data_IF_366614669309
#
_entry.id   IF_366614669309
#
_cell.length_a   1.000
_cell.length_b   1.000
_cell.length_c   1.000
_cell.angle_alpha   90.00
_cell.angle_beta   90.00
_cell.angle_gamma   90.00
#
_symmetry.space_group_name_H-M   'P 1'
#
loop_
_entity.id
_entity.type
_entity.pdbx_description
1 polymer ?
#
# COMPACT_ATOMS: atom_id res chain seq x y z
N UNK A 1 -3.01 80.49 -68.09
CA UNK A 1 -1.77 80.16 -68.75
C UNK A 1 -1.48 78.79 -68.27
N UNK A 2 -1.12 77.64 -69.01
CA UNK A 2 -1.07 76.14 -69.02
C UNK A 2 0.02 75.99 -67.71
N UNK A 3 1.14 76.49 -67.48
CA UNK A 3 2.02 76.60 -66.18
C UNK A 3 1.30 76.46 -64.65
N UNK A 4 0.42 77.81 -64.97
CA UNK A 4 -0.12 77.41 -63.45
C UNK A 4 -1.35 76.60 -63.06
N UNK A 5 -2.27 75.96 -63.96
CA UNK A 5 -2.50 74.70 -64.32
C UNK A 5 -1.76 73.58 -63.76
N UNK A 6 -0.47 73.56 -64.74
CA UNK A 6 0.51 72.07 -63.91
C UNK A 6 1.04 72.19 -62.18
N UNK A 7 1.15 73.51 -62.09
CA UNK A 7 1.72 73.90 -60.76
C UNK A 7 0.40 73.50 -59.71
N UNK A 8 -0.73 73.93 -59.85
CA UNK A 8 -1.48 73.59 -59.14
C UNK A 8 -2.27 72.21 -59.23
N UNK A 9 -2.13 71.24 -59.68
CA UNK A 9 -1.80 69.96 -60.14
C UNK A 9 -0.79 69.04 -58.65
N UNK A 10 0.00 70.05 -59.44
CA UNK A 10 1.79 68.80 -58.74
C UNK A 10 1.24 69.65 -57.27
N UNK A 11 1.10 70.72 -56.82
CA UNK A 11 1.07 71.06 -55.29
C UNK A 11 -0.11 70.09 -55.09
N UNK A 12 -1.44 69.96 -55.51
CA UNK A 12 -2.67 69.19 -54.93
C UNK A 12 -1.46 67.89 -55.38
N UNK A 13 -0.99 67.25 -55.75
CA UNK A 13 -0.51 65.88 -56.29
C UNK A 13 0.65 65.39 -54.97
N UNK A 14 1.11 66.64 -54.18
CA UNK A 14 2.23 66.57 -53.09
C UNK A 14 1.22 66.50 -51.70
N UNK A 15 0.30 67.17 -51.97
CA UNK A 15 -0.42 67.62 -50.19
C UNK A 15 -1.26 66.36 -50.17
N UNK A 16 -1.95 65.85 -51.52
CA UNK A 16 -2.41 64.35 -51.09
C UNK A 16 -1.04 63.23 -50.71
N UNK A 17 -0.22 63.19 -51.34
CA UNK A 17 0.75 62.10 -50.63
C UNK A 17 1.28 63.00 -49.38
N UNK A 18 1.11 63.74 -49.11
CA UNK A 18 1.51 64.17 -47.60
C UNK A 18 0.70 63.48 -46.64
N UNK A 19 -0.80 63.98 -47.09
CA UNK A 19 -1.74 63.46 -46.34
C UNK A 19 -1.79 61.85 -46.63
N UNK A 20 -1.42 61.08 -47.31
CA UNK A 20 -1.17 59.46 -46.93
C UNK A 20 0.14 59.20 -46.66
N UNK A 21 0.60 59.81 -46.48
CA UNK A 21 2.06 59.65 -44.95
C UNK A 21 2.01 59.91 -44.00
N UNK A 22 1.15 60.67 -43.70
CA UNK A 22 0.13 61.23 -42.18
C UNK A 22 -0.72 59.91 -42.04
N UNK A 23 -1.56 59.61 -42.96
CA UNK A 23 -2.42 58.45 -42.40
C UNK A 23 -1.64 56.87 -42.51
N UNK A 24 -0.62 56.98 -43.21
CA UNK A 24 0.42 55.40 -42.93
C UNK A 24 0.99 55.78 -41.20
N UNK A 25 1.30 56.49 -41.27
CA UNK A 25 2.59 57.12 -39.73
C UNK A 25 1.27 57.13 -38.62
N UNK A 26 0.15 57.42 -39.17
CA UNK A 26 -1.12 57.19 -37.63
C UNK A 26 -1.39 55.81 -37.74
N UNK A 27 -1.59 55.30 -38.21
CA UNK A 27 -2.06 54.02 -38.89
C UNK A 27 -1.12 52.68 -38.06
N UNK A 28 0.00 53.05 -38.78
CA UNK A 28 1.17 52.63 -38.04
C UNK A 28 1.63 52.42 -36.80
N UNK A 29 1.16 53.87 -36.03
CA UNK A 29 1.38 54.28 -34.41
C UNK A 29 0.41 53.52 -33.87
N UNK A 30 -1.22 53.39 -34.57
CA UNK A 30 -2.22 52.85 -33.99
C UNK A 30 -1.97 51.40 -33.61
N UNK A 31 -0.90 50.68 -34.72
CA UNK A 31 -1.35 49.56 -34.78
C UNK A 31 0.00 48.44 -33.79
N UNK A 32 1.39 49.46 -33.63
CA UNK A 32 2.19 49.34 -32.91
C UNK A 32 1.53 49.33 -31.14
N UNK A 33 0.58 50.50 -30.85
CA UNK A 33 0.21 50.71 -29.76
C UNK A 33 -0.52 49.78 -29.34
N UNK A 34 -1.30 48.58 -29.94
CA UNK A 34 -2.38 48.01 -29.89
C UNK A 34 -1.48 46.77 -29.46
N UNK A 35 -0.45 46.38 -30.93
CA UNK A 35 -0.03 45.44 -30.35
C UNK A 35 1.18 45.08 -29.01
N UNK A 36 1.43 46.33 -28.82
CA UNK A 36 2.21 46.32 -27.55
C UNK A 36 1.59 46.54 -26.38
N UNK A 37 0.33 47.19 -26.32
CA UNK A 37 -0.92 46.66 -25.13
C UNK A 37 -1.40 45.38 -25.04
N UNK A 38 -1.43 44.42 -26.12
CA UNK A 38 -2.17 43.47 -25.95
C UNK A 38 -0.81 42.62 -25.77
N UNK A 39 0.40 42.63 -26.03
CA UNK A 39 1.50 42.06 -25.42
C UNK A 39 1.99 42.06 -24.09
N UNK A 40 2.11 43.55 -23.81
CA UNK A 40 2.14 43.91 -21.97
C UNK A 40 0.69 42.94 -21.41
N UNK A 41 -0.46 42.71 -21.97
CA UNK A 41 -1.44 42.10 -20.85
C UNK A 41 -0.76 40.70 -21.22
N UNK A 42 -0.69 40.44 -22.11
CA UNK A 42 -0.28 38.82 -21.99
C UNK A 42 1.01 38.47 -21.54
N UNK A 43 1.93 39.65 -20.82
CA UNK A 43 3.41 39.37 -20.14
C UNK A 43 2.68 39.06 -19.27
N UNK A 44 1.89 40.38 -18.14
CA UNK A 44 1.15 40.41 -17.15
C UNK A 44 0.54 38.85 -16.93
N UNK A 45 -0.55 38.62 -17.41
CA UNK A 45 -1.07 37.42 -17.76
C UNK A 45 -0.22 36.40 -17.23
N UNK A 46 0.75 36.39 -18.14
CA UNK A 46 1.72 35.28 -17.77
C UNK A 46 2.29 35.18 -16.56
N UNK A 47 2.95 36.92 -16.29
CA UNK A 47 3.33 36.55 -14.59
C UNK A 47 2.69 36.39 -13.30
N UNK A 48 1.05 36.29 -13.68
CA UNK A 48 0.22 36.23 -12.52
C UNK A 48 0.13 34.47 -12.90
N UNK A 49 0.13 33.27 -14.10
CA UNK A 49 0.37 32.33 -14.26
C UNK A 49 1.38 31.82 -13.13
N UNK A 50 2.46 32.26 -13.40
CA UNK A 50 4.06 31.60 -13.09
C UNK A 50 3.91 31.91 -11.43
N UNK A 51 3.30 33.14 -10.87
CA UNK A 51 2.64 32.84 -9.43
C UNK A 51 1.86 32.26 -9.16
N UNK A 52 0.50 31.81 -9.57
CA UNK A 52 0.00 30.90 -8.92
C UNK A 52 0.32 29.46 -9.33
N UNK A 53 0.85 29.50 -10.28
CA UNK A 53 1.74 27.89 -10.32
C UNK A 53 2.68 27.65 -8.77
N UNK A 54 3.45 28.60 -8.62
CA UNK A 54 4.26 28.53 -7.52
C UNK A 54 3.90 28.18 -6.40
N UNK A 55 2.29 28.79 -5.98
CA UNK A 55 1.86 29.07 -4.84
C UNK A 55 1.21 27.24 -5.08
N UNK A 56 0.58 26.81 -6.00
CA UNK A 56 0.15 25.72 -6.42
C UNK A 56 1.47 24.33 -5.67
N UNK A 57 2.36 24.55 -6.60
CA UNK A 57 3.63 23.84 -6.14
C UNK A 57 4.09 23.83 -4.91
N UNK A 58 4.13 25.38 -3.67
CA UNK A 58 4.69 25.04 -2.53
C UNK A 58 3.14 24.12 -1.30
N UNK A 59 2.10 24.16 -2.08
CA UNK A 59 0.67 23.60 -1.50
C UNK A 59 0.92 22.54 -1.70
N UNK A 60 1.20 21.82 -3.07
CA UNK A 60 1.10 20.30 -3.41
C UNK A 60 2.53 19.94 -2.14
N UNK A 61 3.53 20.28 -2.36
CA UNK A 61 4.92 19.81 -1.42
C UNK A 61 4.69 20.03 0.00
N UNK A 62 3.64 20.68 0.58
CA UNK A 62 3.45 20.95 2.25
C UNK A 62 2.08 19.72 2.58
N UNK A 63 1.56 19.22 1.29
CA UNK A 63 0.30 18.46 1.63
C UNK A 63 1.67 16.74 1.04
N UNK A 64 2.37 16.67 0.31
CA UNK A 64 3.25 15.71 -0.19
C UNK A 64 4.36 15.51 1.03
N UNK A 65 4.50 16.33 2.12
CA UNK A 65 5.48 16.36 2.98
C UNK A 65 4.72 15.99 4.34
N UNK A 66 3.50 16.18 4.19
CA UNK A 66 2.67 15.61 5.51
C UNK A 66 2.21 14.06 5.69
N UNK A 67 2.25 13.76 4.09
CA UNK A 67 1.44 12.36 3.59
C UNK A 67 2.94 11.67 3.97
N UNK A 68 3.85 12.06 3.45
CA UNK A 68 5.67 11.24 3.88
C UNK A 68 5.58 10.87 5.32
N UNK A 69 5.21 12.24 6.27
CA UNK A 69 5.41 12.01 7.87
C UNK A 69 4.25 10.92 8.41
N UNK A 70 2.95 11.21 7.44
CA UNK A 70 2.19 10.12 7.90
C UNK A 70 2.40 8.66 8.08
N UNK A 71 2.98 8.24 6.92
CA UNK A 71 3.26 7.34 6.49
C UNK A 71 4.98 6.43 7.25
N UNK A 72 5.70 7.37 7.42
CA UNK A 72 6.42 6.93 8.27
C UNK A 72 6.11 6.75 9.75
N UNK A 73 5.53 7.57 10.19
CA UNK A 73 4.72 7.44 11.60
C UNK A 73 3.67 6.15 11.47
N UNK A 74 3.33 5.51 10.56
CA UNK A 74 2.33 4.40 10.30
C UNK A 74 2.67 3.20 9.84
N UNK A 75 4.05 3.44 9.22
CA UNK A 75 4.98 2.12 9.34
C UNK A 75 6.09 2.04 10.51
N UNK A 76 6.18 2.92 11.40
CA UNK A 76 6.99 2.68 12.80
C UNK A 76 5.53 2.40 13.24
N UNK A 77 4.73 2.68 13.76
CA UNK A 77 3.63 2.04 14.20
C UNK A 77 3.41 0.69 14.01
N UNK A 78 3.49 0.39 13.04
CA UNK A 78 3.04 -1.12 12.32
C UNK A 78 4.32 -1.91 13.25
N UNK A 79 5.40 -1.56 12.39
CA UNK A 79 6.68 -2.17 12.94
C UNK A 79 6.57 -2.74 14.70
N UNK A 80 5.72 -1.46 15.28
CA UNK A 80 6.10 -1.51 16.83
C UNK A 80 4.77 -2.62 17.42
N UNK A 81 3.69 -2.58 16.68
CA UNK A 81 2.47 -3.53 16.80
C UNK A 81 3.21 -5.30 16.74
N UNK A 82 3.97 -5.44 15.43
CA UNK A 82 4.36 -6.63 14.76
C UNK A 82 5.74 -6.62 15.73
N UNK A 83 6.43 -5.85 16.18
CA UNK A 83 7.76 -6.47 17.07
C UNK A 83 7.13 -6.02 19.07
N UNK A 84 6.25 -5.95 18.94
CA UNK A 84 5.39 -5.83 20.39
C UNK A 84 4.61 -7.04 20.60
N UNK A 85 3.94 -6.42 22.04
CA UNK A 85 3.03 -8.11 22.57
C UNK A 85 2.49 -8.54 22.01
N UNK A 86 1.70 -7.59 20.56
CA UNK A 86 0.17 -8.35 20.06
C UNK A 86 0.76 -8.72 18.83
N UNK A 87 2.13 -8.82 18.25
CA UNK A 87 2.78 -9.16 17.42
C UNK A 87 3.51 -10.26 17.50
N UNK A 88 3.77 -10.55 18.95
CA UNK A 88 4.68 -11.84 19.55
C UNK A 88 3.17 -13.12 20.01
N UNK A 89 2.10 -12.49 20.26
CA UNK A 89 0.91 -13.57 20.49
C UNK A 89 0.64 -14.13 19.19
N UNK A 90 0.59 -13.44 17.83
CA UNK A 90 0.37 -13.79 16.47
C UNK A 90 1.31 -14.85 16.56
N UNK A 91 2.55 -14.50 16.46
CA UNK A 91 3.73 -15.75 16.26
C UNK A 91 3.80 -16.84 16.99
N UNK A 92 2.89 -16.91 18.24
CA UNK A 92 2.57 -17.63 18.58
C UNK A 92 1.20 -18.56 18.57
N UNK A 93 0.89 -18.54 18.04
CA UNK A 93 -0.56 -19.01 17.25
C UNK A 93 -0.56 -20.18 16.35
N UNK A 94 0.82 -20.55 15.88
CA UNK A 94 0.91 -20.77 14.15
C UNK A 94 1.42 -22.31 14.20
N UNK A 95 0.90 -22.40 12.83
CA UNK A 95 1.10 -24.48 13.19
C UNK A 95 2.74 -24.35 11.63
N UNK A 96 3.48 -25.45 11.78
CA UNK A 96 4.24 -25.92 10.61
C UNK A 96 3.30 -25.77 9.87
N UNK A 97 4.16 -25.53 8.36
CA UNK A 97 3.15 -25.73 6.89
C UNK A 97 3.14 -26.84 6.62
N UNK A 98 3.57 -28.42 7.27
CA UNK A 98 3.37 -29.41 6.50
C UNK A 98 2.12 -29.94 7.54
N UNK A 99 1.92 -29.52 8.76
CA UNK A 99 1.02 -29.60 10.10
C UNK A 99 0.13 -30.37 8.75
N UNK A 100 -0.80 -31.34 8.63
CA UNK A 100 -2.03 -31.86 8.27
C UNK A 100 -3.14 -31.63 8.87
N UNK A 101 -4.34 -31.30 8.10
CA UNK A 101 -5.60 -31.39 8.96
C UNK A 101 -7.00 -31.65 7.80
N UNK A 102 -7.32 -32.03 8.68
CA UNK A 102 -9.06 -32.72 8.40
C UNK A 102 -9.83 -32.01 7.87
N UNK A 103 -10.23 -31.82 6.54
CA UNK A 103 -11.71 -31.26 5.82
C UNK A 103 -12.48 -32.14 5.97
N UNK A 104 -14.04 -31.14 6.45
CA UNK A 104 -15.39 -32.04 6.50
C UNK A 104 -15.88 -32.96 5.54
N UNK A 105 -15.24 -32.77 4.31
CA UNK A 105 -15.06 -34.06 3.10
C UNK A 105 -14.50 -35.24 3.37
N UNK A 106 -13.93 -35.14 4.39
CA UNK A 106 -13.28 -35.89 4.94
C UNK A 106 -11.15 -36.05 4.54
N UNK A 107 -11.19 -35.13 3.50
CA UNK A 107 -9.90 -35.05 2.78
C UNK A 107 -9.18 -34.54 3.77
N UNK A 108 -7.66 -35.17 3.44
CA UNK A 108 -6.51 -34.69 4.57
C UNK A 108 -5.57 -33.60 3.94
N UNK A 109 -4.94 -32.61 4.25
CA UNK A 109 -4.31 -31.95 3.28
C UNK A 109 -3.62 -30.98 4.28
N UNK A 110 -2.03 -30.45 3.73
CA UNK A 110 -1.31 -29.62 4.50
C UNK A 110 -1.74 -28.24 4.86
N UNK A 111 -1.93 -27.76 6.32
CA UNK A 111 -2.47 -26.44 6.69
C UNK A 111 -1.95 -25.20 5.64
N UNK A 112 -1.09 -25.54 5.01
CA UNK A 112 -0.31 -24.20 3.99
C UNK A 112 -1.05 -24.26 2.87
N UNK A 113 -1.70 -25.54 2.46
CA UNK A 113 -2.74 -25.22 1.20
C UNK A 113 -4.14 -25.44 1.90
N UNK A 114 -4.67 -24.94 2.54
CA UNK A 114 -5.71 -24.77 2.85
C UNK A 114 -6.14 -23.04 2.42
N UNK A 115 -7.81 -23.25 2.14
CA UNK A 115 -7.62 -21.77 1.82
C UNK A 115 -8.84 -21.40 2.22
N UNK A 116 -9.20 -19.91 1.70
CA UNK A 116 -10.80 -19.39 2.61
C UNK A 116 -12.16 -19.85 1.26
N UNK A 117 -12.48 -20.09 2.85
CA UNK A 117 -13.76 -20.63 2.55
C UNK A 117 -14.09 -22.91 2.93
N UNK A 118 -12.74 -23.44 2.62
CA UNK A 118 -12.88 -24.32 3.14
C UNK A 118 -13.22 -24.54 4.52
N UNK A 119 -14.12 -25.92 4.73
CA UNK A 119 -14.83 -26.19 6.12
C UNK A 119 -14.39 -27.28 6.63
N UNK A 120 -13.23 -27.12 8.11
CA UNK A 120 -12.69 -28.53 8.84
C UNK A 120 -13.44 -29.67 9.07
N UNK A 121 -13.09 -30.18 10.09
CA UNK A 121 -13.94 -31.24 10.34
C UNK A 121 -14.83 -31.55 11.23
N UNK A 122 -14.50 -30.16 12.16
CA UNK A 122 -15.87 -30.25 12.98
C UNK A 122 -17.09 -29.32 12.47
N UNK A 123 -16.94 -28.63 11.09
CA UNK A 123 -17.94 -27.99 10.50
C UNK A 123 -17.24 -26.01 10.43
N UNK A 124 -16.17 -25.72 10.90
CA UNK A 124 -15.18 -24.55 11.42
C UNK A 124 -15.07 -23.97 9.79
N UNK A 125 -15.54 -22.86 9.18
CA UNK A 125 -15.28 -22.18 8.07
C UNK A 125 -13.89 -21.11 8.42
N UNK A 126 -12.72 -21.18 7.29
CA UNK A 126 -11.60 -20.76 7.78
C UNK A 126 -11.66 -19.69 6.46
N UNK A 127 -11.78 -18.39 7.09
CA UNK A 127 -11.81 -16.75 6.82
C UNK A 127 -10.67 -16.47 6.32
N UNK A 128 -9.75 -16.83 6.60
CA UNK A 128 -7.94 -16.46 5.79
C UNK A 128 -6.87 -17.38 6.27
N UNK A 129 -6.20 -17.53 6.11
CA UNK A 129 -4.93 -18.40 6.15
C UNK A 129 -3.97 -17.18 5.84
N UNK A 130 -3.27 -17.01 6.92
CA UNK A 130 -1.78 -16.56 7.22
C UNK A 130 -0.43 -17.11 6.98
N UNK A 131 0.51 -16.35 6.45
CA UNK A 131 1.57 -16.81 6.50
C UNK A 131 2.72 -15.88 7.79
N UNK A 132 3.34 -16.14 8.16
CA UNK A 132 4.29 -15.42 9.34
C UNK A 132 5.30 -15.99 9.48
N UNK A 133 6.20 -14.58 9.14
CA UNK A 133 7.62 -15.24 9.13
C UNK A 133 8.16 -15.16 10.37
N UNK A 134 8.95 -16.88 10.80
CA UNK A 134 9.34 -17.42 11.95
C UNK A 134 10.63 -17.40 12.11
N UNK A 135 10.87 -15.70 12.80
CA UNK A 135 12.37 -15.12 13.20
C UNK A 135 12.61 -16.13 14.30
N UNK A 136 12.19 -16.89 14.95
CA UNK A 136 12.88 -17.64 16.10
C UNK A 136 13.55 -18.20 16.05
N UNK A 137 14.41 -18.57 14.61
CA UNK A 137 15.20 -19.47 14.45
C UNK A 137 17.00 -18.49 15.52
N UNK A 138 16.59 -17.17 15.64
CA UNK A 138 17.70 -16.16 16.68
C UNK A 138 17.53 -16.29 17.19
N UNK A 139 16.51 -16.86 18.00
CA UNK A 139 16.05 -16.63 19.77
C UNK A 139 15.55 -17.87 20.11
N UNK A 140 16.53 -18.67 21.06
CA UNK A 140 16.39 -19.52 21.76
C UNK A 140 15.10 -19.68 22.87
N UNK A 141 14.22 -18.83 22.57
CA UNK A 141 12.92 -18.82 23.12
C UNK A 141 11.51 -19.88 23.16
N UNK A 142 11.51 -20.61 24.47
CA UNK A 142 10.46 -21.27 24.58
C UNK A 142 9.10 -21.03 23.59
N UNK A 143 8.53 -20.16 23.76
CA UNK A 143 7.40 -19.50 23.28
C UNK A 143 7.68 -19.52 21.58
N UNK A 144 8.49 -19.20 20.90
CA UNK A 144 8.80 -19.89 19.34
C UNK A 144 9.60 -20.98 18.86
N UNK A 145 9.77 -21.52 19.37
CA UNK A 145 10.20 -23.22 19.41
C UNK A 145 8.98 -23.95 18.88
N UNK A 146 9.14 -24.93 18.32
CA UNK A 146 7.98 -25.97 17.83
C UNK A 146 8.09 -26.88 18.63
N UNK A 147 6.66 -27.52 19.08
CA UNK A 147 6.46 -28.51 19.67
C UNK A 147 5.74 -29.72 18.79
N UNK A 148 5.80 -30.98 18.89
CA UNK A 148 4.78 -31.88 18.05
C UNK A 148 4.19 -32.82 19.07
N UNK A 149 3.23 -32.84 18.53
CA UNK A 149 1.94 -33.69 19.17
C UNK A 149 1.26 -34.63 18.45
N UNK A 150 1.20 -35.98 18.72
CA UNK A 150 0.92 -37.09 17.93
C UNK A 150 -0.65 -36.34 17.10
N UNK A 151 -0.72 -36.93 15.71
CA UNK A 151 -1.48 -36.22 14.83
C UNK A 151 -2.86 -37.74 14.55
N UNK A 152 -4.19 -38.00 15.51
CA UNK A 152 -4.98 -38.73 15.58
C UNK A 152 -5.68 -38.62 14.26
N UNK A 153 -5.65 -37.16 13.64
CA UNK A 153 -6.58 -37.12 12.14
C UNK A 153 -5.38 -37.64 10.78
N UNK A 154 -4.46 -37.87 11.31
CA UNK A 154 -3.21 -38.41 10.08
C UNK A 154 -3.67 -40.26 9.46
N UNK A 155 -3.44 -40.43 8.46
CA UNK A 155 -3.70 -41.87 7.79
C UNK A 155 -2.36 -42.87 8.23
N UNK A 156 -1.53 -41.77 8.71
CA UNK A 156 -0.33 -42.65 9.45
C UNK A 156 0.13 -42.05 10.71
N UNK A 157 0.23 -43.29 11.72
CA UNK A 157 0.86 -43.22 13.19
C UNK A 157 1.92 -42.17 13.32
N UNK A 158 2.66 -42.00 12.41
CA UNK A 158 4.15 -40.90 12.27
C UNK A 158 3.96 -39.68 11.91
N UNK A 159 2.98 -39.32 12.12
CA UNK A 159 2.35 -37.96 11.26
C UNK A 159 2.23 -36.79 12.34
N UNK A 160 2.78 -36.22 12.70
CA UNK A 160 2.48 -35.06 13.95
C UNK A 160 1.97 -33.65 13.40
N UNK A 161 1.38 -33.34 14.75
CA UNK A 161 1.05 -31.91 14.69
C UNK A 161 2.48 -30.75 14.92
N UNK A 162 2.92 -30.24 14.24
CA UNK A 162 3.81 -29.02 14.89
C UNK A 162 3.17 -27.22 15.01
N UNK A 163 3.97 -27.28 16.08
CA UNK A 163 2.48 -26.00 16.47
C UNK A 163 3.77 -25.09 17.87
N UNK A 164 3.89 -23.93 17.29
CA UNK A 164 4.50 -22.82 18.33
C UNK A 164 3.90 -23.35 19.69
N UNK A 165 5.42 -22.94 20.85
CA UNK A 165 4.96 -23.49 21.97
C UNK A 165 4.13 -22.52 22.77
N UNK A 166 4.00 -21.02 22.45
CA UNK A 166 2.85 -20.27 22.69
C UNK A 166 1.46 -20.82 22.28
N UNK A 167 0.94 -21.71 21.39
CA UNK A 167 -0.37 -22.06 20.67
C UNK A 167 -1.39 -22.39 21.66
N UNK A 168 -2.09 -22.25 21.90
CA UNK A 168 -3.44 -22.96 23.03
C UNK A 168 -3.53 -24.30 22.41
N UNK A 169 -3.42 -25.56 22.71
CA UNK A 169 -3.99 -26.84 22.71
C UNK A 169 -5.23 -27.06 24.37
N UNK A 170 -6.02 -27.97 23.75
CA UNK A 170 -6.74 -28.49 24.77
C UNK A 170 -6.21 -29.11 25.41
N UNK A 171 -5.94 -29.23 27.18
CA UNK A 171 -5.81 -30.23 28.17
C UNK A 171 -7.17 -30.54 28.93
N UNK A 172 -7.56 -31.84 29.76
CA UNK A 172 -8.18 -31.27 30.71
C UNK A 172 -9.54 -30.57 30.60
N UNK A 173 -10.13 -30.09 30.11
CA UNK A 173 -11.12 -29.31 29.26
C UNK A 173 -10.65 -28.00 29.52
N UNK A 174 -9.48 -27.09 29.52
CA UNK A 174 -8.95 -26.17 29.72
C UNK A 174 -7.88 -25.81 28.38
N UNK A 175 -7.62 -24.67 28.13
CA UNK A 175 -6.51 -23.96 27.22
C UNK A 175 -5.57 -23.68 27.81
N UNK A 176 -3.93 -24.44 27.50
CA UNK A 176 -2.69 -24.28 27.95
C UNK A 176 -1.82 -24.67 26.49
N UNK A 177 -0.69 -23.33 27.36
CA UNK A 177 0.11 -23.07 25.62
C UNK A 177 0.37 -24.66 25.71
N UNK A 178 1.27 -24.70 24.19
CA UNK A 178 1.80 -26.11 24.21
C UNK A 178 3.13 -26.34 24.66
N UNK A 179 3.62 -25.34 24.97
CA UNK A 179 5.37 -25.63 25.60
C UNK A 179 4.87 -26.39 27.28
N UNK A 180 3.68 -26.27 27.88
CA UNK A 180 3.43 -26.76 28.93
C UNK A 180 2.61 -28.00 28.86
N UNK A 181 2.42 -28.56 28.04
CA UNK A 181 1.45 -29.44 27.60
C UNK A 181 2.38 -30.89 27.95
N UNK A 182 1.97 -31.98 28.94
CA UNK A 182 2.50 -33.14 29.21
C UNK A 182 2.89 -33.72 28.07
N UNK A 183 2.26 -33.73 26.89
CA UNK A 183 2.86 -34.77 25.99
C UNK A 183 3.37 -34.02 24.92
N UNK A 184 3.48 -33.02 24.53
CA UNK A 184 4.07 -31.73 23.67
C UNK A 184 5.92 -32.28 24.04
N UNK A 185 6.28 -32.44 22.71
CA UNK A 185 8.05 -32.79 22.67
C UNK A 185 8.29 -31.77 21.83
N UNK A 186 9.27 -31.08 22.66
CA UNK A 186 10.07 -30.02 21.76
C UNK A 186 11.29 -30.39 20.39
N UNK A 187 11.07 -29.92 19.48
CA UNK A 187 11.62 -30.83 18.15
C UNK A 187 12.58 -29.25 17.67
N UNK A 188 13.46 -29.75 17.37
CA UNK A 188 14.90 -28.93 16.11
C UNK A 188 14.60 -28.22 15.31
N UNK A 189 13.10 -28.83 14.40
CA UNK A 189 13.05 -28.84 13.21
C UNK A 189 12.49 -27.10 12.86
N UNK A 190 12.94 -26.50 12.15
CA UNK A 190 12.15 -25.27 12.17
C UNK A 190 12.00 -24.90 10.80
N UNK A 191 11.04 -24.08 10.77
CA UNK A 191 10.60 -23.20 9.46
C UNK A 191 10.47 -22.11 9.06
N UNK A 192 11.15 -21.51 8.02
CA UNK A 192 11.40 -20.11 8.05
C UNK A 192 9.60 -19.40 7.81
N UNK A 193 8.92 -20.04 7.92
CA UNK A 193 7.14 -19.28 7.66
C UNK A 193 6.57 -20.57 8.50
N UNK A 194 5.38 -19.78 9.80
CA UNK A 194 4.32 -20.60 10.37
C UNK A 194 2.77 -20.32 9.33
N UNK A 195 2.20 -21.14 9.67
CA UNK A 195 0.70 -20.56 9.35
C UNK A 195 -0.02 -20.66 10.10
N UNK A 196 -1.31 -19.71 10.19
CA UNK A 196 -2.09 -19.45 10.93
C UNK A 196 -3.54 -19.84 10.20
N UNK A 197 -4.38 -20.06 10.67
CA UNK A 197 -5.74 -19.68 10.16
C UNK A 197 -6.72 -19.22 11.06
N UNK A 198 -7.23 -18.55 10.38
CA UNK A 198 -8.22 -18.05 10.90
C UNK A 198 -9.90 -18.62 10.83
N UNK A 199 -10.80 -18.85 12.03
CA UNK A 199 -11.98 -19.71 11.49
C UNK A 199 -12.68 -18.81 12.03
N UNK A 200 -14.10 -19.47 12.47
CA UNK A 200 -14.94 -18.34 12.69
C UNK A 200 -15.38 -18.34 14.35
N UNK A 201 -14.84 -19.53 15.48
CA UNK A 201 -14.87 -19.58 16.27
C UNK A 201 -13.49 -19.40 16.90
N UNK A 202 -12.97 -19.29 16.35
CA UNK A 202 -11.45 -18.70 16.62
C UNK A 202 -10.48 -20.47 17.24
N UNK A 203 -10.97 -21.74 16.95
CA UNK A 203 -10.56 -22.64 16.91
C UNK A 203 -10.17 -23.73 15.58
N UNK A 204 -8.95 -23.99 15.84
CA UNK A 204 -8.50 -25.22 14.43
C UNK A 204 -8.49 -26.60 15.00
N UNK A 205 -9.32 -27.19 14.80
CA UNK A 205 -9.64 -28.96 14.78
C UNK A 205 -8.42 -29.91 14.06
N UNK A 206 -7.42 -29.84 15.14
CA UNK A 206 -6.39 -31.11 14.60
C UNK A 206 -6.04 -32.08 15.53
N UNK A 207 -6.30 -32.97 14.88
CA UNK A 207 -6.39 -34.27 16.53
C UNK A 207 -7.32 -34.19 17.08
N UNK A 208 -6.75 -34.51 18.94
CA UNK A 208 -7.55 -34.76 20.00
C UNK A 208 -7.26 -33.21 20.73
N UNK A 209 -6.81 -32.43 20.32
CA UNK A 209 -5.75 -31.44 21.42
C UNK A 209 -6.63 -29.94 20.89
N UNK A 210 -7.73 -29.74 20.24
CA UNK A 210 -8.28 -28.23 19.90
C UNK A 210 -9.85 -28.96 20.78
#
# INVERSE_FOLDING_TARGET
>A
SLLGTLGSRFENSLNNVRKMIDKIRNLAKTVFGQIYGVFLNILIEFQQMIIAIKDMVGKVMGVMMTFMYMLDGSVKTMQSVWSGPPGQLLRGLCFHPSTKIKLNNGKIIKIKDVEHGDILKNGQIVYATMKIKNDSILNDNFISKLYEFNNSDALSDNETILVSGSHLVKYNEEFIQAYHHPNAKAVTKNSKTLICLITNDHTIPIGDYI
#
